data_IF_669794037866
#
_entry.id   IF_669794037866
#
_cell.length_a   1.000
_cell.length_b   1.000
_cell.length_c   1.000
_cell.angle_alpha   90.00
_cell.angle_beta   90.00
_cell.angle_gamma   90.00
#
_symmetry.space_group_name_H-M   'P 1'
#
loop_
_entity.id
_entity.type
_entity.pdbx_description
1 polymer ?
#
# COMPACT_ATOMS: atom_id res chain seq x y z
N UNK A 1 5.95 -42.67 -33.74
CA UNK A 1 6.35 -41.30 -33.64
C UNK A 1 5.62 -40.52 -35.17
N UNK A 2 4.60 -39.61 -34.27
CA UNK A 2 3.75 -38.99 -35.25
C UNK A 2 4.61 -38.38 -36.17
N UNK A 3 4.97 -38.07 -37.52
CA UNK A 3 5.27 -37.15 -38.33
C UNK A 3 4.18 -35.93 -38.32
N UNK A 4 5.21 -34.69 -38.03
CA UNK A 4 4.47 -33.05 -38.30
C UNK A 4 4.76 -32.79 -39.69
N UNK A 5 4.05 -32.48 -39.84
CA UNK A 5 3.53 -31.72 -41.10
C UNK A 5 4.15 -30.05 -41.23
N UNK A 6 4.91 -29.21 -41.84
CA UNK A 6 5.26 -28.07 -41.67
C UNK A 6 3.76 -27.57 -41.77
N UNK A 7 2.91 -27.93 -42.66
CA UNK A 7 1.70 -27.43 -43.47
C UNK A 7 0.97 -27.02 -42.10
N UNK A 8 0.62 -27.65 -41.00
CA UNK A 8 -0.41 -28.11 -40.19
C UNK A 8 -0.02 -26.29 -39.24
N UNK A 9 0.65 -25.81 -39.32
CA UNK A 9 1.18 -24.67 -38.11
C UNK A 9 1.27 -23.54 -39.39
N UNK A 10 1.23 -23.23 -40.83
CA UNK A 10 1.08 -22.14 -41.21
C UNK A 10 0.65 -20.90 -41.18
N UNK A 11 -0.40 -21.28 -40.05
CA UNK A 11 -1.39 -19.80 -39.51
C UNK A 11 -1.02 -19.62 -38.08
N UNK A 12 0.31 -20.09 -37.41
CA UNK A 12 0.98 -19.42 -36.47
C UNK A 12 1.97 -18.46 -37.27
N UNK A 13 1.61 -17.01 -37.06
CA UNK A 13 3.04 -16.21 -37.25
C UNK A 13 3.12 -15.26 -36.43
N UNK A 14 4.76 -15.07 -36.55
CA UNK A 14 5.74 -14.87 -35.31
C UNK A 14 4.99 -13.45 -33.97
N UNK A 15 4.31 -12.93 -34.79
CA UNK A 15 3.09 -12.30 -33.45
C UNK A 15 2.40 -13.36 -32.58
N UNK A 16 1.85 -14.47 -33.03
CA UNK A 16 1.58 -15.50 -31.96
C UNK A 16 2.41 -15.97 -30.62
N UNK A 17 3.31 -16.02 -31.72
CA UNK A 17 4.60 -16.89 -31.07
C UNK A 17 4.78 -15.46 -29.42
N UNK A 18 5.00 -14.50 -29.70
CA UNK A 18 5.30 -12.86 -28.98
C UNK A 18 3.92 -13.05 -28.36
N UNK A 19 2.78 -12.88 -28.33
CA UNK A 19 1.56 -13.02 -27.72
C UNK A 19 1.58 -14.42 -26.68
N UNK A 20 2.18 -15.62 -26.77
CA UNK A 20 2.80 -16.87 -26.50
C UNK A 20 3.75 -16.58 -25.62
N UNK A 21 5.12 -16.32 -25.87
CA UNK A 21 5.37 -15.68 -24.67
C UNK A 21 5.69 -14.67 -23.54
N UNK A 22 4.58 -13.52 -24.39
CA UNK A 22 3.88 -12.57 -22.94
C UNK A 22 3.38 -13.18 -22.42
N UNK A 23 2.24 -14.15 -22.52
CA UNK A 23 1.29 -15.07 -22.07
C UNK A 23 1.99 -16.04 -21.30
N UNK A 24 3.70 -16.62 -21.49
CA UNK A 24 4.26 -17.75 -20.80
C UNK A 24 5.07 -16.52 -19.58
N UNK A 25 5.37 -15.62 -20.25
CA UNK A 25 6.21 -14.65 -19.32
C UNK A 25 5.36 -14.09 -18.36
N UNK A 26 3.84 -13.79 -18.47
CA UNK A 26 2.40 -13.11 -17.83
C UNK A 26 2.08 -14.23 -16.49
N UNK A 27 1.87 -15.75 -17.40
CA UNK A 27 1.03 -16.75 -16.56
C UNK A 27 2.05 -17.34 -15.12
N UNK A 28 3.56 -17.15 -15.53
CA UNK A 28 4.48 -17.79 -14.26
C UNK A 28 5.01 -16.52 -13.30
N UNK A 29 4.60 -15.68 -13.82
CA UNK A 29 5.01 -13.82 -13.08
C UNK A 29 4.01 -13.87 -12.27
N UNK A 30 4.27 -13.77 -10.58
CA UNK A 30 3.77 -13.62 -9.62
C UNK A 30 3.78 -12.13 -9.61
N UNK A 31 4.66 -11.59 -10.33
CA UNK A 31 5.04 -10.21 -10.27
C UNK A 31 3.95 -9.09 -10.62
N UNK A 32 3.89 -8.22 -9.17
CA UNK A 32 3.37 -7.00 -9.02
C UNK A 32 4.21 -5.83 -9.74
N UNK A 33 3.65 -5.84 -10.61
CA UNK A 33 4.30 -5.01 -11.69
C UNK A 33 4.46 -3.12 -11.32
N UNK A 34 5.49 -2.63 -11.27
CA UNK A 34 4.86 -0.82 -11.84
C UNK A 34 3.82 -0.91 -12.92
N UNK A 35 3.12 0.42 -12.82
CA UNK A 35 1.88 0.39 -13.60
C UNK A 35 3.09 1.54 -14.72
N UNK A 36 2.72 1.06 -16.03
CA UNK A 36 3.15 1.80 -16.74
C UNK A 36 1.79 3.16 -17.39
N UNK A 37 2.15 3.99 -17.85
CA UNK A 37 0.96 5.10 -17.90
C UNK A 37 0.27 4.76 -19.02
N UNK A 38 1.19 4.24 -20.51
CA UNK A 38 0.59 4.29 -21.53
C UNK A 38 0.21 2.89 -22.36
N UNK A 39 -0.33 2.05 -21.27
CA UNK A 39 -0.67 0.87 -22.13
C UNK A 39 -2.25 0.51 -21.29
N UNK A 40 -3.18 0.93 -22.19
CA UNK A 40 -4.34 1.30 -21.97
C UNK A 40 -5.11 -0.54 -22.38
N UNK A 41 -4.13 -1.47 -23.02
CA UNK A 41 -4.72 -2.66 -22.88
C UNK A 41 -4.07 -3.36 -21.12
N UNK A 42 -5.47 -3.32 -20.47
CA UNK A 42 -5.20 -4.18 -19.07
C UNK A 42 -5.94 -5.62 -19.46
N UNK A 43 -5.66 -6.49 -19.09
CA UNK A 43 -6.29 -7.56 -18.85
C UNK A 43 -7.70 -7.46 -17.36
N UNK A 44 -9.39 -7.74 -17.77
CA UNK A 44 -9.93 -7.74 -17.07
C UNK A 44 -9.51 -7.94 -15.87
N UNK A 45 -8.89 -9.07 -15.29
CA UNK A 45 -8.31 -9.59 -13.81
C UNK A 45 -7.55 -8.60 -13.09
N UNK A 46 -6.91 -7.60 -13.73
CA UNK A 46 -6.02 -6.60 -12.81
C UNK A 46 -6.58 -5.54 -13.14
N UNK A 47 -6.12 -4.83 -11.54
CA UNK A 47 -6.78 -3.73 -11.00
C UNK A 47 -5.42 -2.51 -10.26
N UNK A 48 -5.19 -1.54 -10.83
CA UNK A 48 -4.06 -0.73 -10.09
C UNK A 48 -4.59 -0.40 -9.05
N UNK A 49 -3.25 -0.48 -7.82
CA UNK A 49 -3.02 -0.58 -6.50
C UNK A 49 -1.82 0.52 -6.10
N UNK A 50 -1.61 0.57 -5.18
CA UNK A 50 -0.50 1.69 -4.78
C UNK A 50 0.74 0.46 -4.00
N UNK A 51 2.00 0.80 -4.46
CA UNK A 51 3.00 0.34 -3.28
C UNK A 51 3.26 1.47 -2.34
N UNK A 52 3.29 1.10 -1.13
CA UNK A 52 3.78 2.34 -0.18
C UNK A 52 5.18 1.51 -0.03
N UNK A 53 6.05 2.24 -0.03
CA UNK A 53 7.80 1.88 -0.14
C UNK A 53 8.06 2.08 1.29
N UNK A 54 8.93 1.26 2.03
CA UNK A 54 9.48 1.36 3.07
C UNK A 54 10.51 2.40 3.26
N UNK A 55 11.13 2.87 4.50
CA UNK A 55 12.43 3.70 4.69
C UNK A 55 13.52 3.27 4.20
N UNK A 56 13.68 1.91 3.89
CA UNK A 56 14.80 1.32 2.89
C UNK A 56 14.93 1.48 1.75
N UNK A 57 13.29 1.23 1.03
CA UNK A 57 13.61 1.42 -0.20
C UNK A 57 13.40 2.83 -0.55
N UNK A 58 12.85 3.84 0.30
CA UNK A 58 13.22 5.02 -0.42
C UNK A 58 14.52 5.41 -0.30
N UNK A 59 15.46 5.38 0.74
CA UNK A 59 16.87 5.90 0.95
C UNK A 59 17.50 5.37 0.09
N UNK A 60 17.70 3.93 0.17
CA UNK A 60 18.93 3.20 -0.66
C UNK A 60 18.45 2.85 -1.77
N UNK A 61 17.37 3.03 -2.49
CA UNK A 61 17.13 2.89 -3.99
C UNK A 61 16.30 4.18 -4.33
N UNK A 62 16.38 4.99 -3.98
CA UNK A 62 15.58 6.60 -4.22
C UNK A 62 14.36 6.62 -4.44
N UNK A 63 13.32 5.12 -4.14
CA UNK A 63 12.22 5.32 -4.68
C UNK A 63 11.13 6.29 -4.43
N UNK A 64 10.14 6.75 -5.46
CA UNK A 64 9.29 7.23 -4.85
C UNK A 64 8.42 6.79 -3.43
N UNK A 65 7.96 7.50 -2.34
CA UNK A 65 7.19 6.73 -1.20
C UNK A 65 5.63 6.16 -1.79
N UNK A 66 4.98 6.27 -2.60
CA UNK A 66 4.01 6.09 -3.64
C UNK A 66 4.12 5.38 -4.66
N UNK A 67 3.67 4.44 -4.92
CA UNK A 67 4.21 3.62 -6.70
C UNK A 67 3.06 3.18 -7.17
N UNK A 68 2.20 4.01 -8.23
CA UNK A 68 1.36 3.23 -8.98
C UNK A 68 1.55 1.38 -9.53
N UNK A 69 0.90 0.09 -9.54
CA UNK A 69 1.10 -0.87 -9.33
C UNK A 69 -0.54 -1.76 -9.98
N UNK A 70 0.15 -2.55 -11.03
CA UNK A 70 -1.23 -3.83 -11.52
C UNK A 70 -1.23 -5.08 -10.85
N UNK A 71 -1.89 -5.14 -10.05
CA UNK A 71 -2.35 -6.08 -8.67
C UNK A 71 -3.54 -7.04 -9.87
N UNK A 72 -2.87 -8.28 -10.15
CA UNK A 72 -3.91 -9.66 -10.62
C UNK A 72 -4.77 -10.09 -9.69
N UNK A 73 -6.13 -10.63 -10.36
CA UNK A 73 -7.04 -11.50 -9.45
C UNK A 73 -6.20 -12.85 -8.42
N UNK A 74 -5.51 -13.04 -9.33
CA UNK A 74 -4.44 -14.35 -8.66
C UNK A 74 -3.62 -13.98 -7.64
N UNK A 75 -3.11 -13.00 -7.68
CA UNK A 75 -1.93 -12.46 -6.62
C UNK A 75 -2.66 -11.84 -5.37
N UNK A 76 -4.14 -10.89 -5.64
CA UNK A 76 -4.93 -10.90 -4.57
C UNK A 76 -5.33 -12.34 -3.98
N UNK A 77 -6.01 -12.86 -3.99
CA UNK A 77 -6.54 -14.05 -3.24
C UNK A 77 -5.52 -14.90 -3.01
N UNK A 78 -4.16 -14.73 -3.52
CA UNK A 78 -2.86 -15.37 -2.95
C UNK A 78 -2.72 -15.18 -1.43
N UNK A 79 -2.83 -13.75 -1.61
CA UNK A 79 -2.12 -12.72 -0.42
C UNK A 79 -3.06 -13.09 0.46
N UNK A 80 -4.50 -12.61 0.27
CA UNK A 80 -5.44 -12.81 0.85
C UNK A 80 -5.28 -14.32 1.96
N UNK A 81 -5.29 -15.09 0.86
CA UNK A 81 -5.08 -16.69 1.75
C UNK A 81 -4.07 -16.97 2.71
N UNK A 82 -2.72 -16.09 2.64
CA UNK A 82 -1.76 -16.28 3.52
C UNK A 82 -1.62 -15.35 4.31
N UNK A 83 -1.99 -14.00 4.38
CA UNK A 83 -1.85 -12.59 5.54
C UNK A 83 -3.23 -12.62 5.66
N UNK A 84 -4.38 -13.09 5.23
CA UNK A 84 -5.61 -13.11 5.60
C UNK A 84 -6.07 -11.41 5.51
N UNK A 85 -6.96 -11.47 5.56
CA UNK A 85 -7.86 -9.92 5.37
C UNK A 85 -7.51 -9.00 6.24
N UNK A 86 -6.71 -8.04 5.57
CA UNK A 86 -5.84 -6.89 6.46
C UNK A 86 -6.45 -5.30 5.84
N UNK A 87 -7.57 -4.65 5.79
CA UNK A 87 -8.58 -4.31 5.65
C UNK A 87 -7.58 -2.71 6.61
N UNK A 88 -7.50 -1.85 6.37
CA UNK A 88 -7.18 -0.50 7.11
C UNK A 88 -8.22 -0.11 7.90
N UNK A 89 -8.80 0.11 8.79
CA UNK A 89 -9.45 0.85 10.07
C UNK A 89 -10.04 2.17 9.46
N UNK A 90 -8.51 2.98 9.46
CA UNK A 90 -8.52 4.20 9.03
C UNK A 90 -9.31 4.18 7.72
N UNK A 91 -8.77 3.59 6.72
CA UNK A 91 -9.40 4.00 5.18
C UNK A 91 -10.88 3.41 5.40
N UNK A 92 -11.46 2.44 5.73
CA UNK A 92 -12.73 2.60 6.16
C UNK A 92 -13.81 3.56 7.01
N UNK A 93 -13.43 4.18 7.54
CA UNK A 93 -13.48 5.39 8.15
C UNK A 93 -13.68 6.22 7.14
N UNK A 94 -13.02 6.71 6.26
CA UNK A 94 -12.33 7.42 5.33
C UNK A 94 -13.59 7.10 4.08
N UNK A 95 -14.23 6.15 4.14
CA UNK A 95 -15.40 5.83 3.29
C UNK A 95 -14.78 5.04 1.76
N UNK A 96 -13.15 4.71 1.65
CA UNK A 96 -12.66 3.90 0.55
C UNK A 96 -11.76 2.89 1.38
N UNK A 97 -12.84 1.52 1.66
CA UNK A 97 -11.92 0.29 2.32
C UNK A 97 -10.89 -0.17 1.66
N UNK A 98 -9.34 0.12 1.91
CA UNK A 98 -8.09 -0.59 1.61
C UNK A 98 -7.85 -1.43 2.21
N UNK A 99 -7.52 -2.91 0.97
CA UNK A 99 -6.31 -4.47 1.44
C UNK A 99 -4.96 -3.68 1.49
N UNK A 100 -4.59 -4.12 2.40
CA UNK A 100 -2.97 -3.39 3.25
C UNK A 100 -2.39 -5.25 3.26
N UNK A 101 -1.39 -5.41 2.22
CA UNK A 101 -0.59 -6.66 2.13
C UNK A 101 0.71 -6.24 2.09
N UNK A 102 1.70 -7.20 3.40
CA UNK A 102 3.17 -6.69 2.85
C UNK A 102 3.39 -7.75 1.60
N UNK A 103 4.81 -6.68 1.18
CA UNK A 103 5.51 -7.48 -0.24
C UNK A 103 6.03 -8.81 0.35
N UNK A 104 5.52 -9.89 0.14
CA UNK A 104 6.41 -11.04 0.51
C UNK A 104 7.81 -10.95 -0.47
N UNK A 105 8.26 -10.29 -1.32
CA UNK A 105 9.38 -10.32 -1.61
C UNK A 105 10.02 -9.06 -1.21
N UNK A 106 10.07 -8.45 0.08
CA UNK A 106 10.74 -7.43 0.83
C UNK A 106 11.96 -7.74 0.87
N UNK A 107 13.01 -6.96 0.36
CA UNK A 107 14.39 -7.04 0.25
C UNK A 107 14.68 -6.48 1.70
N UNK A 108 14.48 -5.64 2.34
CA UNK A 108 14.27 -4.75 3.34
C UNK A 108 13.76 -5.30 4.63
N UNK A 109 13.40 -6.67 5.33
CA UNK A 109 13.21 -7.23 6.15
C UNK A 109 13.86 -7.61 7.07
N UNK A 110 14.91 -6.99 6.99
CA UNK A 110 16.44 -6.56 7.92
C UNK A 110 17.45 -5.22 7.48
N UNK A 111 18.03 -4.80 8.35
CA UNK A 111 19.18 -3.22 8.13
C UNK A 111 20.27 -3.81 7.04
N UNK A 112 19.73 -3.61 6.08
CA UNK A 112 21.08 -3.89 4.93
C UNK A 112 22.67 -3.19 5.75
N UNK A 113 23.86 -3.83 4.59
CA UNK A 113 24.86 -3.16 4.74
C UNK A 113 24.60 -1.69 4.42
N UNK A 114 25.05 -0.57 5.16
CA UNK A 114 25.21 0.60 4.58
C UNK A 114 23.92 1.31 5.11
N UNK A 115 22.89 0.87 6.07
CA UNK A 115 21.82 1.64 6.46
C UNK A 115 22.06 2.12 7.75
N UNK A 116 22.23 3.56 7.74
CA UNK A 116 22.72 4.55 9.13
C UNK A 116 21.76 5.21 9.86
N UNK A 117 20.05 4.93 9.61
CA UNK A 117 19.29 5.49 10.60
C UNK A 117 19.08 4.95 11.71
N UNK A 118 18.59 5.87 12.76
CA UNK A 118 17.69 4.97 14.27
C UNK A 118 16.51 4.28 13.71
N UNK A 119 15.84 4.58 13.15
CA UNK A 119 14.83 3.22 12.16
C UNK A 119 15.37 2.21 11.85
N UNK A 120 14.39 1.25 11.61
CA UNK A 120 15.23 -0.17 10.85
C UNK A 120 14.61 0.21 9.54
N UNK A 121 14.93 -0.44 8.39
CA UNK A 121 14.53 -0.11 6.90
C UNK A 121 13.29 -0.69 6.59
N UNK A 122 13.34 -1.93 7.62
CA UNK A 122 11.61 -2.27 7.51
C UNK A 122 10.40 -1.43 7.49
N UNK A 123 11.12 -0.02 8.70
CA UNK A 123 9.76 0.54 8.99
C UNK A 123 9.35 1.18 7.72
N UNK A 124 7.87 1.59 7.86
CA UNK A 124 6.84 2.05 6.86
C UNK A 124 5.73 2.72 7.54
N UNK A 125 5.92 3.77 7.97
CA UNK A 125 5.31 4.31 9.02
C UNK A 125 3.53 5.24 8.64
N UNK A 126 3.59 4.75 7.39
CA UNK A 126 2.66 5.73 6.39
C UNK A 126 1.63 4.16 6.39
N UNK A 127 2.02 3.22 6.94
CA UNK A 127 1.35 1.58 6.54
C UNK A 127 0.65 1.74 8.39
N UNK A 128 1.79 1.86 8.83
CA UNK A 128 1.54 1.58 10.48
C UNK A 128 0.47 2.39 11.03
N UNK A 129 0.32 3.72 10.99
CA UNK A 129 -0.92 4.78 11.48
C UNK A 129 -1.94 4.67 10.41
N UNK A 130 -2.13 4.06 9.32
CA UNK A 130 -3.19 3.31 8.81
C UNK A 130 -3.80 2.35 9.24
N UNK A 131 -3.25 1.50 9.70
CA UNK A 131 -3.34 0.40 10.17
C UNK A 131 -4.02 0.62 12.23
N UNK A 132 -3.59 1.57 12.42
CA UNK A 132 -4.17 2.04 14.14
C UNK A 132 -5.39 0.99 14.45
N UNK A 133 -5.97 0.76 15.74
CA UNK A 133 -7.15 0.11 16.26
C UNK A 133 -7.87 1.71 16.42
N UNK A 134 -9.34 1.87 15.61
CA UNK A 134 -10.28 2.66 16.01
C UNK A 134 -11.50 2.27 16.50
N UNK A 135 -10.93 0.89 17.43
CA UNK A 135 -12.54 0.75 18.16
C UNK A 135 -12.48 1.34 19.90
N UNK A 136 -13.42 2.30 20.12
CA UNK A 136 -13.40 2.83 21.07
C UNK A 136 -12.75 2.42 22.40
N UNK A 137 -13.54 1.03 22.32
CA UNK A 137 -13.43 0.49 23.46
C UNK A 137 -12.51 -0.55 23.69
N UNK A 138 -11.36 -0.63 22.68
CA UNK A 138 -10.59 -1.80 22.55
C UNK A 138 -9.43 -1.23 23.34
N UNK A 139 -8.97 -1.76 24.18
CA UNK A 139 -7.60 -1.85 25.22
C UNK A 139 -6.60 -1.21 24.17
N UNK A 140 -6.44 -1.82 23.51
CA UNK A 140 -5.08 -1.08 22.06
C UNK A 140 -5.89 0.20 21.43
N UNK A 141 -6.51 0.40 21.55
CA UNK A 141 -7.03 2.07 20.81
C UNK A 141 -5.71 2.93 20.51
N UNK A 142 -5.83 3.26 19.19
CA UNK A 142 -4.50 4.26 18.60
C UNK A 142 -3.15 3.31 18.52
N UNK A 143 -3.17 2.09 18.52
CA UNK A 143 -1.87 1.28 18.17
C UNK A 143 -2.22 0.35 17.30
N UNK A 144 -1.22 0.42 16.11
CA UNK A 144 -1.24 -0.33 15.29
C UNK A 144 -1.07 -1.90 16.03
N UNK A 145 -1.60 -2.87 15.50
CA UNK A 145 -1.52 -4.45 15.91
C UNK A 145 0.36 -4.83 15.32
N UNK A 146 0.55 -5.66 16.30
CA UNK A 146 2.24 -6.20 16.43
C UNK A 146 2.65 -5.99 14.78
N UNK A 147 1.77 -6.87 13.91
CA UNK A 147 1.96 -7.13 12.80
C UNK A 147 2.20 -6.47 11.82
N UNK A 148 1.49 -5.31 12.42
CA UNK A 148 1.69 -3.54 11.37
C UNK A 148 2.48 -2.73 12.09
N UNK A 149 3.13 -2.95 13.36
CA UNK A 149 4.15 -2.06 13.75
C UNK A 149 5.53 -2.33 13.98
N UNK A 150 5.60 -3.80 13.30
CA UNK A 150 7.05 -3.94 12.86
C UNK A 150 7.26 -4.78 11.63
N UNK A 151 8.75 -4.89 11.42
CA UNK A 151 9.12 -5.54 9.93
C UNK A 151 7.96 -5.62 8.79
N UNK A 152 7.26 -3.86 8.84
CA UNK A 152 6.72 -3.67 7.72
C UNK A 152 6.84 -4.05 6.09
N UNK A 153 8.16 -3.41 6.13
CA UNK A 153 8.69 -3.94 4.37
C UNK A 153 7.69 -2.63 3.32
N UNK A 154 7.87 -3.22 2.21
CA UNK A 154 7.19 -2.50 1.16
C UNK A 154 5.25 -3.03 1.24
N UNK A 155 4.79 -2.47 0.90
CA UNK A 155 3.01 -2.92 1.47
C UNK A 155 2.21 -1.99 -0.13
N UNK A 156 1.40 -3.80 -0.51
CA UNK A 156 0.59 -3.46 -1.93
C UNK A 156 -0.82 -3.38 -1.15
N UNK A 157 -1.21 -1.97 -1.62
CA UNK A 157 -3.08 -1.45 -1.34
C UNK A 157 -3.70 -1.44 -2.78
N UNK A 158 -4.96 -2.23 -2.13
CA UNK A 158 -5.49 -2.35 -3.47
C UNK A 158 -7.31 -1.86 -2.80
N UNK A 159 -8.05 -1.30 -3.45
CA UNK A 159 -9.39 -1.14 -2.85
C UNK A 159 -10.21 -2.26 -2.87
N UNK A 160 -10.68 -2.42 -1.70
CA UNK A 160 -11.74 -3.82 -1.70
C UNK A 160 -12.59 -3.89 -2.26
N UNK A 161 -13.41 -2.91 -3.20
CA UNK A 161 -14.32 -3.12 -4.10
C UNK A 161 -13.51 -3.32 -5.58
N UNK A 162 -12.24 -3.23 -5.61
CA UNK A 162 -11.76 -3.89 -7.00
C UNK A 162 -11.84 -2.60 -8.03
N UNK A 163 -11.97 -1.64 -7.72
CA UNK A 163 -11.67 -0.42 -8.51
C UNK A 163 -10.21 -0.15 -8.37
N UNK A 164 -9.57 0.89 -9.52
CA UNK A 164 -8.57 1.26 -9.52
C UNK A 164 -8.58 2.35 -8.59
N UNK A 165 -6.71 2.18 -7.91
CA UNK A 165 -6.71 3.09 -6.34
C UNK A 165 -5.89 4.23 -7.23
N UNK A 166 -6.11 5.42 -6.77
CA UNK A 166 -5.31 6.62 -7.45
C UNK A 166 -3.89 6.63 -6.16
N UNK A 167 -2.94 6.94 -6.68
CA UNK A 167 -1.69 6.98 -5.73
C UNK A 167 -1.97 8.54 -5.26
N UNK A 168 -2.03 9.42 -5.27
CA UNK A 168 -2.49 10.56 -4.63
C UNK A 168 -3.56 10.70 -3.33
N UNK A 169 -4.50 9.89 -3.67
CA UNK A 169 -5.48 9.33 -2.68
C UNK A 169 -4.60 8.81 -1.91
N UNK A 170 -4.10 7.60 -1.83
CA UNK A 170 -3.24 7.01 -0.36
C UNK A 170 -2.50 7.72 0.12
N UNK A 171 -1.61 8.89 -0.89
CA UNK A 171 -0.74 9.83 0.05
C UNK A 171 -1.27 10.33 0.66
N UNK A 172 -2.38 10.77 0.11
CA UNK A 172 -3.55 12.10 1.19
C UNK A 172 -4.20 11.14 2.21
N UNK A 173 -4.16 9.64 2.30
CA UNK A 173 -4.84 9.24 3.65
C UNK A 173 -3.93 9.06 4.29
N UNK A 174 -2.63 8.81 3.84
CA UNK A 174 -0.98 8.32 5.30
C UNK A 174 -0.58 9.44 5.49
N UNK A 175 -0.91 10.81 5.09
CA UNK A 175 -0.30 11.96 5.48
C UNK A 175 -1.21 12.33 6.59
N UNK A 176 -3.19 12.67 6.25
CA UNK A 176 -3.39 12.81 7.30
C UNK A 176 -3.38 11.80 8.75
N UNK A 177 -3.08 10.59 7.71
CA UNK A 177 -3.07 9.22 9.19
C UNK A 177 -2.01 9.57 10.30
N UNK A 178 -0.45 10.16 9.32
CA UNK A 178 0.31 10.08 9.96
C UNK A 178 0.24 11.84 10.70
N UNK A 179 0.18 12.96 10.26
CA UNK A 179 0.27 13.88 10.80
C UNK A 179 -0.50 14.47 11.33
N UNK A 180 -1.83 14.13 11.41
CA UNK A 180 -3.06 15.00 12.46
C UNK A 180 -3.63 13.60 13.25
N UNK A 181 -3.96 12.63 12.41
CA UNK A 181 -4.80 11.13 13.35
C UNK A 181 -3.66 10.60 14.66
N UNK A 182 -2.48 10.43 14.24
CA UNK A 182 -1.38 10.21 15.12
C UNK A 182 -1.71 11.05 16.00
N UNK A 183 -1.35 12.14 16.21
CA UNK A 183 -1.44 13.45 17.31
C UNK A 183 -2.52 13.08 18.07
N UNK A 184 -4.46 13.10 17.46
CA UNK A 184 -4.66 12.90 18.13
C UNK A 184 -5.45 11.68 19.03
N UNK A 185 -4.57 10.75 18.26
CA UNK A 185 -4.43 9.55 19.00
C UNK A 185 -3.66 9.57 20.34
N UNK A 186 -3.10 10.33 19.99
CA UNK A 186 -1.67 10.55 21.51
C UNK A 186 -2.31 10.88 22.55
N UNK A 187 -2.86 12.45 21.62
CA UNK A 187 -3.80 13.02 23.03
C UNK A 187 -4.47 12.42 23.92
N UNK A 188 -5.56 11.23 23.84
CA UNK A 188 -6.41 10.50 23.93
C UNK A 188 -6.12 9.30 24.64
N UNK A 189 -4.56 8.86 24.51
CA UNK A 189 -3.83 8.08 25.22
C UNK A 189 -3.39 8.15 26.36
N UNK A 190 -2.55 9.87 26.27
CA UNK A 190 -2.00 10.47 27.41
C UNK A 190 -2.42 11.06 28.45
N UNK A 191 -3.89 11.69 28.15
CA UNK A 191 -4.99 11.81 28.77
C UNK A 191 -6.00 10.52 29.98
N UNK A 192 -4.95 11.13 30.95
CA UNK A 192 -5.13 10.21 32.07
C UNK A 192 -7.05 10.12 32.55
N UNK A 193 -7.75 11.03 31.83
CA UNK A 193 -9.14 11.23 32.20
C UNK A 193 -9.90 10.99 30.70
N UNK A 194 -8.78 10.15 29.90
CA UNK A 194 -9.35 10.19 28.35
C UNK A 194 -10.97 9.40 28.57
N UNK A 195 -11.90 9.96 28.22
CA UNK A 195 -13.43 9.23 28.19
C UNK A 195 -13.50 8.35 26.52
N UNK A 196 -14.16 7.31 26.82
CA UNK A 196 -15.09 6.79 25.29
C UNK A 196 -15.93 7.93 24.69
N UNK A 197 -15.98 8.94 25.12
CA UNK A 197 -16.49 10.29 24.18
C UNK A 197 -15.22 10.99 23.81
N UNK A 198 -14.20 11.15 24.06
CA UNK A 198 -12.97 11.49 23.59
C UNK A 198 -12.31 10.47 22.50
N UNK A 199 -12.67 9.50 22.65
CA UNK A 199 -12.30 8.22 21.56
C UNK A 199 -13.14 8.82 20.71
N UNK A 200 -14.41 8.67 20.77
CA UNK A 200 -15.62 8.71 19.95
C UNK A 200 -15.00 10.11 19.28
N UNK A 201 -14.83 10.77 19.33
CA UNK A 201 -14.49 12.88 18.99
C UNK A 201 -13.27 12.64 17.69
N UNK A 202 -12.37 11.83 18.13
CA UNK A 202 -11.78 11.14 17.00
C UNK A 202 -11.91 10.57 15.87
N UNK A 203 -12.81 9.69 16.23
CA UNK A 203 -13.72 9.23 14.91
C UNK A 203 -14.43 10.08 13.96
N UNK A 204 -15.06 10.61 14.86
CA UNK A 204 -16.08 11.53 14.08
C UNK A 204 -15.25 12.45 13.47
N UNK A 205 -14.14 12.85 13.87
CA UNK A 205 -12.96 13.67 13.04
C UNK A 205 -12.60 12.90 11.71
N UNK A 206 -12.25 12.03 11.75
CA UNK A 206 -12.14 10.92 10.18
C UNK A 206 -12.55 11.07 9.61
N UNK A 207 -12.65 11.97 8.52
CA UNK A 207 -13.37 11.97 7.50
C UNK A 207 -12.81 13.03 6.16
N UNK A 208 -13.19 12.29 5.21
CA UNK A 208 -12.72 12.86 3.58
C UNK A 208 -12.77 14.54 3.46
N UNK A 209 -13.62 14.99 4.21
CA UNK A 209 -13.74 16.67 4.02
C UNK A 209 -12.30 17.18 4.88
N UNK A 210 -12.33 16.50 5.94
CA UNK A 210 -10.99 16.84 7.37
C UNK A 210 -9.99 16.84 6.39
N UNK A 211 -9.83 15.18 5.91
CA UNK A 211 -8.44 15.12 5.47
C UNK A 211 -7.77 15.89 4.24
N UNK A 212 -8.98 16.47 3.04
CA UNK A 212 -8.59 16.79 2.14
C UNK A 212 -8.78 18.23 2.58
N UNK A 213 -8.84 18.63 3.56
CA UNK A 213 -8.70 20.27 3.84
C UNK A 213 -7.31 20.21 4.80
N UNK A 214 -6.82 19.32 5.67
CA UNK A 214 -5.84 18.89 5.87
C UNK A 214 -4.22 18.89 4.86
N UNK A 215 -4.85 18.48 3.78
CA UNK A 215 -3.57 18.09 2.88
C UNK A 215 -3.31 19.61 2.16
N UNK A 216 -4.64 20.61 1.59
CA UNK A 216 -4.46 21.58 1.27
C UNK A 216 -3.73 22.58 2.49
N UNK A 217 -4.51 22.37 3.63
CA UNK A 217 -3.53 23.64 4.93
C UNK A 217 -2.10 23.05 4.90
N UNK A 218 -1.27 21.63 4.58
CA UNK A 218 -0.34 21.95 4.88
C UNK A 218 0.84 21.61 3.35
N UNK A 219 -0.25 22.05 2.99
CA UNK A 219 0.32 22.55 1.09
C UNK A 219 0.80 20.94 0.70
N UNK A 220 0.00 19.40 0.70
CA UNK A 220 0.83 18.38 0.23
C UNK A 220 1.21 18.23 -1.29
N UNK A 221 0.98 18.98 -1.80
CA UNK A 221 1.73 18.63 -3.25
C UNK A 221 3.16 18.60 -3.37
N UNK A 222 3.71 19.42 -1.96
CA UNK A 222 4.79 19.34 -2.37
C UNK A 222 5.54 17.72 -1.00
N UNK A 223 4.74 17.63 -0.38
CA UNK A 223 5.05 16.03 0.86
C UNK A 223 4.90 14.95 -0.59
N UNK A 224 4.78 14.99 -1.76
CA UNK A 224 4.80 14.12 -2.53
C UNK A 224 6.63 14.01 -3.14
N UNK A 225 7.22 15.21 -2.95
CA UNK A 225 8.21 15.62 -3.76
C UNK A 225 9.58 15.72 -2.64
N UNK A 226 9.21 16.37 -1.29
CA UNK A 226 10.39 16.29 -0.33
C UNK A 226 10.09 15.40 0.84
N UNK A 227 11.06 14.67 0.99
CA UNK A 227 11.44 13.51 2.04
C UNK A 227 13.06 14.01 2.30
N UNK A 228 13.23 15.23 2.18
CA UNK A 228 14.52 15.21 3.07
C UNK A 228 14.41 16.44 4.02
N UNK A 229 13.45 16.72 5.11
CA UNK A 229 13.58 17.56 6.13
C UNK A 229 12.64 16.61 6.94
N UNK A 230 13.02 15.94 7.89
CA UNK A 230 12.11 16.01 9.19
C UNK A 230 12.76 14.38 10.14
N UNK A 231 14.02 14.35 10.05
CA UNK A 231 14.55 13.48 11.35
C UNK A 231 15.29 14.56 12.22
N UNK A 232 14.35 14.75 13.19
CA UNK A 232 14.68 14.98 14.69
C UNK A 232 14.09 14.18 15.78
#
# INVERSE_FOLDING_TARGET
>A
MREVHPEDYADIQLSDFRHLMDYLITYASTDVRESVPDLQYRAPTVVRGVKICCDGEIKLHASEPFVSIDVRRSTRTNLSSIQGESNSPISALLGIPLNFWKDPSAEFHVNPPGWDATQWASSNQNVAFMMMRTNPSDPSWGWAPLYWNHDIGNVWVVREDGQDLDVREVAMMCHFARFKLQRMFEDTIDSKDSTLQDRKRVLKYITRENMRAFWEETGGGEAVRSHDDLSD
#
